data_IF_952836437735
#
_entry.id   IF_952836437735
#
_cell.length_a   1.000
_cell.length_b   1.000
_cell.length_c   1.000
_cell.angle_alpha   90.00
_cell.angle_beta   90.00
_cell.angle_gamma   90.00
#
_symmetry.space_group_name_H-M   'P 1'
#
loop_
_entity.id
_entity.type
_entity.pdbx_description
1 polymer ?
#
# COMPACT_ATOMS: atom_id res chain seq x y z
N UNK A 1 -12.06 -10.18 -4.42
CA UNK A 1 -11.58 -10.79 -3.20
C UNK A 1 -11.20 -12.27 -4.20
N UNK A 2 -11.58 -12.67 -4.74
CA UNK A 2 -10.89 -14.03 -5.24
C UNK A 2 -9.50 -14.07 -6.33
N UNK A 3 -9.44 -12.65 -6.69
CA UNK A 3 -8.16 -12.74 -7.50
C UNK A 3 -6.88 -12.56 -6.41
N UNK A 4 -6.83 -12.21 -5.11
CA UNK A 4 -5.42 -12.36 -4.02
C UNK A 4 -5.53 -13.62 -3.80
N UNK A 5 -6.73 -14.85 -3.72
CA UNK A 5 -6.85 -15.87 -3.62
C UNK A 5 -6.44 -16.61 -4.41
N UNK A 6 -6.67 -16.97 -5.92
CA UNK A 6 -6.02 -17.75 -6.88
C UNK A 6 -4.63 -17.14 -6.94
N UNK A 7 -3.64 -16.07 -6.92
CA UNK A 7 -2.23 -15.62 -6.62
C UNK A 7 -1.92 -16.51 -5.75
N UNK A 8 -2.74 -16.52 -4.29
CA UNK A 8 -1.95 -17.20 -3.17
C UNK A 8 -2.12 -18.63 -3.56
N UNK A 9 -3.18 -19.19 -4.03
CA UNK A 9 -3.40 -20.88 -4.31
C UNK A 9 -2.27 -20.79 -5.27
N UNK A 10 -1.74 -20.22 -6.63
CA UNK A 10 -0.91 -20.51 -7.56
C UNK A 10 0.25 -20.46 -6.86
N UNK A 11 0.62 -19.39 -6.06
CA UNK A 11 2.38 -19.50 -5.01
C UNK A 11 2.47 -21.00 -4.46
N UNK A 12 0.82 -21.39 -3.40
CA UNK A 12 1.41 -22.29 -2.61
C UNK A 12 1.28 -24.00 -3.34
N UNK A 13 1.00 -23.80 -4.07
CA UNK A 13 0.21 -25.32 -4.77
C UNK A 13 0.15 -24.94 -6.42
N UNK A 14 0.95 -24.08 -7.26
CA UNK A 14 0.58 -23.83 -8.50
C UNK A 14 -0.51 -24.14 -9.05
N UNK A 15 -0.85 -24.74 -10.35
CA UNK A 15 -1.62 -24.67 -11.16
C UNK A 15 -2.85 -25.58 -10.68
N UNK A 16 -2.44 -26.67 -9.83
CA UNK A 16 -3.15 -27.39 -9.10
C UNK A 16 -4.41 -26.41 -8.37
N UNK A 17 -3.70 -26.02 -7.62
CA UNK A 17 -4.08 -25.41 -6.42
C UNK A 17 -5.25 -23.71 -6.96
N UNK A 18 -5.01 -23.66 -8.23
CA UNK A 18 -5.72 -22.54 -8.82
C UNK A 18 -6.98 -23.44 -9.49
N UNK A 19 -6.50 -24.49 -10.29
CA UNK A 19 -8.04 -25.15 -10.53
C UNK A 19 -8.97 -25.64 -9.34
N UNK A 20 -8.42 -26.05 -8.64
CA UNK A 20 -9.06 -26.66 -7.24
C UNK A 20 -9.95 -25.44 -6.58
N UNK A 21 -9.56 -23.99 -6.61
CA UNK A 21 -10.37 -23.06 -5.87
C UNK A 21 -10.89 -22.62 -7.18
N UNK A 22 -10.84 -22.44 -8.32
CA UNK A 22 -11.63 -21.91 -9.58
C UNK A 22 -12.95 -22.86 -9.44
N UNK A 23 -12.59 -23.90 -9.52
CA UNK A 23 -13.87 -24.92 -9.74
C UNK A 23 -14.58 -24.89 -7.98
N UNK A 24 -14.36 -24.56 -7.30
CA UNK A 24 -15.07 -24.36 -5.90
C UNK A 24 -15.41 -22.87 -6.10
N UNK A 25 -14.98 -21.54 -6.64
CA UNK A 25 -15.68 -20.55 -7.18
C UNK A 25 -16.61 -20.30 -8.05
N UNK A 26 -16.52 -21.31 -9.07
CA UNK A 26 -17.82 -21.50 -9.66
C UNK A 26 -18.43 -22.39 -9.13
N UNK A 27 -18.74 -23.77 -8.17
CA UNK A 27 -19.79 -24.28 -7.14
C UNK A 27 -20.44 -23.23 -6.01
N UNK A 28 -19.83 -22.57 -5.83
CA UNK A 28 -20.17 -21.70 -4.91
C UNK A 28 -20.93 -20.50 -5.56
N UNK A 29 -20.82 -20.00 -6.69
CA UNK A 29 -22.10 -18.97 -7.49
C UNK A 29 -20.75 -17.71 -7.24
N UNK A 30 -19.60 -17.60 -6.98
CA UNK A 30 -18.62 -16.52 -6.87
C UNK A 30 -18.27 -16.17 -8.00
N UNK A 31 -18.27 -16.87 -9.11
CA UNK A 31 -18.10 -16.97 -10.36
C UNK A 31 -19.16 -16.53 -11.24
N UNK A 32 -19.10 -15.24 -12.44
CA UNK A 32 -20.27 -15.44 -13.32
C UNK A 32 -20.11 -16.59 -13.81
N UNK A 33 -21.74 -16.77 -14.62
CA UNK A 33 -21.95 -18.09 -15.02
C UNK A 33 -21.38 -17.94 -16.60
N UNK A 34 -21.11 -19.43 -17.14
CA UNK A 34 -20.37 -19.56 -18.47
C UNK A 34 -19.49 -18.50 -18.94
N UNK A 35 -19.11 -18.40 -20.32
CA UNK A 35 -18.12 -17.86 -21.08
C UNK A 35 -17.42 -16.36 -20.35
N UNK A 36 -18.18 -15.37 -19.54
CA UNK A 36 -17.96 -14.13 -18.65
C UNK A 36 -17.01 -14.91 -17.66
N UNK A 37 -17.72 -15.98 -17.59
CA UNK A 37 -16.81 -16.13 -15.56
C UNK A 37 -15.47 -17.24 -16.05
N UNK A 38 -15.70 -17.77 -17.35
CA UNK A 38 -14.32 -18.42 -18.03
C UNK A 38 -13.42 -17.42 -18.20
N UNK A 39 -13.42 -16.39 -18.97
CA UNK A 39 -12.66 -15.42 -19.65
C UNK A 39 -12.14 -13.97 -18.22
N UNK A 40 -12.98 -13.90 -17.58
CA UNK A 40 -12.52 -13.26 -16.32
C UNK A 40 -11.57 -14.09 -15.38
N UNK A 41 -11.87 -14.91 -15.04
CA UNK A 41 -10.75 -16.42 -14.97
C UNK A 41 -9.70 -16.45 -15.31
N UNK A 42 -9.78 -16.79 -16.69
CA UNK A 42 -8.34 -16.76 -17.34
C UNK A 42 -7.54 -15.39 -17.50
N UNK A 43 -8.40 -13.98 -17.24
CA UNK A 43 -7.22 -13.14 -17.61
C UNK A 43 -7.04 -12.93 -15.64
N UNK A 44 -7.34 -13.54 -14.81
CA UNK A 44 -6.95 -13.75 -13.32
C UNK A 44 -5.93 -14.93 -13.37
N UNK A 45 -5.71 -15.83 -14.18
CA UNK A 45 -4.84 -16.81 -14.03
C UNK A 45 -4.01 -16.45 -14.50
N UNK A 46 -3.79 -15.70 -15.92
CA UNK A 46 -2.82 -14.93 -16.48
C UNK A 46 -1.45 -13.92 -15.56
N UNK A 47 -2.30 -12.97 -14.88
CA UNK A 47 -2.03 -12.00 -13.67
C UNK A 47 -1.61 -12.96 -12.74
N UNK A 48 -1.62 -13.34 -12.22
CA UNK A 48 -1.68 -14.35 -11.13
C UNK A 48 -0.71 -15.16 -11.29
N UNK A 49 0.25 -15.56 -12.51
CA UNK A 49 1.20 -16.48 -13.06
C UNK A 49 2.21 -15.30 -13.49
N UNK A 50 2.07 -14.58 -13.92
CA UNK A 50 2.95 -13.46 -13.88
C UNK A 50 3.71 -12.54 -12.85
N UNK A 51 2.72 -12.44 -11.53
CA UNK A 51 3.20 -12.22 -10.47
C UNK A 51 3.72 -13.10 -9.60
N UNK A 52 3.74 -14.53 -9.73
CA UNK A 52 4.15 -15.39 -9.04
C UNK A 52 5.27 -15.94 -9.20
N UNK A 53 5.32 -15.63 -10.81
CA UNK A 53 7.22 -15.81 -11.42
C UNK A 53 8.07 -14.89 -11.22
N UNK A 54 7.61 -13.22 -10.94
CA UNK A 54 8.37 -12.46 -10.13
C UNK A 54 8.56 -12.82 -8.45
N UNK A 55 7.77 -12.90 -7.96
CA UNK A 55 7.68 -13.14 -6.58
C UNK A 55 8.38 -14.67 -6.39
N UNK A 56 8.43 -15.65 -7.25
CA UNK A 56 8.87 -17.03 -6.64
C UNK A 56 10.69 -16.92 -6.46
N UNK A 57 11.72 -15.74 -7.03
CA UNK A 57 12.50 -15.59 -6.79
C UNK A 57 13.28 -14.81 -5.92
N UNK A 58 12.27 -14.19 -4.90
CA UNK A 58 12.45 -13.26 -3.84
C UNK A 58 11.67 -14.39 -2.70
N UNK A 59 11.17 -15.49 -2.98
CA UNK A 59 10.43 -15.84 -1.64
C UNK A 59 11.39 -17.70 -2.13
N UNK A 60 12.33 -17.91 -2.67
CA UNK A 60 12.97 -19.29 -2.57
C UNK A 60 13.45 -19.43 -1.34
N UNK A 61 13.74 -19.09 0.00
CA UNK A 61 14.35 -18.79 1.20
C UNK A 61 13.43 -18.53 1.93
N UNK A 62 12.60 -18.79 2.66
CA UNK A 62 11.70 -18.79 3.82
C UNK A 62 12.17 -18.70 5.01
N UNK A 63 12.29 -17.39 5.61
CA UNK A 63 13.08 -16.88 7.00
C UNK A 63 12.00 -16.98 8.17
N UNK A 64 11.92 -17.20 9.18
CA UNK A 64 11.52 -17.35 10.35
C UNK A 64 11.00 -16.20 10.58
N UNK A 65 9.45 -16.38 11.11
CA UNK A 65 8.21 -14.54 11.57
C UNK A 65 9.40 -14.24 12.64
N UNK A 66 9.75 -13.30 12.76
CA UNK A 66 9.58 -12.47 13.85
C UNK A 66 8.91 -11.99 14.86
N UNK A 67 8.70 -11.80 16.24
CA UNK A 67 7.78 -11.34 17.15
C UNK A 67 8.59 -9.99 17.12
N UNK A 68 7.93 -8.96 17.03
CA UNK A 68 8.15 -7.97 17.48
C UNK A 68 6.75 -6.91 19.20
N UNK A 69 7.99 -6.79 19.72
CA UNK A 69 7.55 -6.35 21.28
C UNK A 69 8.48 -5.53 21.13
N UNK A 70 8.10 -3.76 21.21
CA UNK A 70 8.74 -2.97 21.28
C UNK A 70 8.25 -1.63 22.12
N UNK A 71 9.15 -0.78 23.00
CA UNK A 71 8.76 0.14 23.44
C UNK A 71 9.25 1.52 22.58
N UNK A 72 7.95 2.72 22.31
CA UNK A 72 8.27 3.67 21.25
C UNK A 72 7.70 4.69 22.12
N UNK A 73 8.79 5.61 22.43
CA UNK A 73 9.08 6.69 23.14
C UNK A 73 8.68 8.26 21.86
N UNK A 74 7.40 8.25 22.10
CA UNK A 74 6.59 9.24 21.18
C UNK A 74 7.36 10.78 21.81
N UNK A 75 7.21 12.17 20.98
CA UNK A 75 8.25 13.46 21.54
C UNK A 75 6.89 13.96 22.31
N UNK A 76 5.75 13.36 22.51
CA UNK A 76 5.14 14.39 23.94
C UNK A 76 5.82 13.69 25.01
N UNK A 77 6.66 12.74 24.70
CA UNK A 77 7.32 11.96 26.33
C UNK A 77 6.23 10.54 26.81
N UNK A 78 4.82 10.33 25.72
CA UNK A 78 4.55 9.26 25.95
C UNK A 78 5.30 7.94 25.41
N UNK A 79 4.87 6.77 26.11
CA UNK A 79 5.62 5.34 25.73
C UNK A 79 4.60 4.75 25.76
N UNK A 80 4.16 4.07 24.19
CA UNK A 80 3.37 3.13 23.76
C UNK A 80 4.36 1.71 23.87
N UNK A 81 3.39 0.35 23.50
CA UNK A 81 4.36 -0.45 23.33
C UNK A 81 3.69 -1.42 21.91
N UNK A 82 4.59 -1.62 21.12
CA UNK A 82 4.27 -2.58 20.24
C UNK A 82 4.43 -3.70 20.04
N UNK A 83 3.02 -4.24 19.81
CA UNK A 83 3.02 -6.21 19.71
C UNK A 83 2.75 -6.38 18.22
N UNK A 84 3.50 -7.55 17.81
CA UNK A 84 2.74 -8.28 16.46
C UNK A 84 3.84 -9.28 15.77
N UNK A 85 3.70 -9.31 14.73
CA UNK A 85 4.40 -10.65 13.91
C UNK A 85 5.01 -9.91 12.58
N UNK A 86 6.13 -9.81 12.08
CA UNK A 86 6.47 -9.83 11.09
C UNK A 86 6.81 -10.96 9.87
N UNK A 87 5.91 -10.89 9.55
CA UNK A 87 5.61 -11.88 8.47
C UNK A 87 6.31 -12.17 6.99
N UNK A 88 6.24 -13.22 6.47
CA UNK A 88 6.25 -13.36 4.93
C UNK A 88 7.58 -12.83 5.22
N UNK A 89 8.76 -13.08 5.43
CA UNK A 89 10.25 -12.91 5.64
C UNK A 89 10.83 -14.07 4.48
N UNK A 90 11.73 -13.25 3.90
CA UNK A 90 12.78 -14.32 2.94
C UNK A 90 14.13 -14.00 3.01
N UNK A 91 15.20 -14.50 2.65
CA UNK A 91 16.41 -13.95 2.62
C UNK A 91 16.34 -13.04 1.89
N UNK A 92 15.69 -12.59 0.61
CA UNK A 92 15.73 -11.40 0.02
C UNK A 92 14.94 -10.02 1.01
N UNK A 93 14.10 -10.32 2.00
CA UNK A 93 13.70 -9.30 2.84
C UNK A 93 12.46 -9.41 3.02
N UNK A 94 11.29 -8.47 3.23
CA UNK A 94 10.23 -8.80 3.25
C UNK A 94 9.44 -8.50 1.68
N UNK A 95 8.59 -9.39 1.38
CA UNK A 95 7.95 -9.51 0.05
C UNK A 95 6.06 -9.58 -0.20
N UNK A 96 5.68 -8.50 -0.32
CA UNK A 96 4.30 -8.22 -0.47
C UNK A 96 3.96 -8.34 -1.33
N UNK A 97 2.86 -8.98 -2.04
CA UNK A 97 2.08 -9.09 -3.34
C UNK A 97 0.32 -8.66 -3.54
N UNK A 98 0.05 -8.39 -4.29
CA UNK A 98 -1.42 -8.01 -5.10
C UNK A 98 -1.61 -8.73 -6.32
N UNK A 99 -2.68 -9.01 -6.49
CA UNK A 99 -3.28 -9.57 -7.57
C UNK A 99 -3.93 -8.21 -8.13
N UNK A 100 -3.36 -7.32 -8.44
CA UNK A 100 -3.54 -6.06 -9.11
C UNK A 100 -2.82 -4.72 -9.44
N UNK A 101 -3.44 -3.62 -9.25
CA UNK A 101 -2.84 -3.07 -8.94
C UNK A 101 -2.39 -2.47 -7.46
N UNK A 102 -0.82 -1.81 -7.15
CA UNK A 102 -0.50 -1.90 -5.89
C UNK A 102 -0.86 -0.62 -5.71
N UNK A 103 -1.56 -0.48 -4.62
CA UNK A 103 -2.80 0.97 -3.79
C UNK A 103 -1.89 1.58 -3.20
N UNK A 104 -2.44 2.74 -2.44
CA UNK A 104 -1.98 3.68 -1.65
C UNK A 104 -1.56 3.01 0.02
N UNK A 105 -2.75 1.95 0.58
CA UNK A 105 -2.80 0.95 1.58
C UNK A 105 -1.65 0.27 1.43
N UNK A 106 -1.67 -0.45 0.29
CA UNK A 106 -0.25 -1.18 0.46
C UNK A 106 0.96 -0.88 0.10
N UNK A 107 0.78 -0.09 -0.78
CA UNK A 107 2.66 1.50 0.18
C UNK A 107 2.72 1.18 1.50
N UNK A 108 1.65 1.72 2.12
CA UNK A 108 1.69 2.56 3.54
C UNK A 108 1.93 1.43 4.39
N UNK A 109 1.32 0.23 4.20
CA UNK A 109 1.09 -1.10 5.05
C UNK A 109 2.83 -2.08 4.66
N UNK A 110 3.02 -1.81 3.82
CA UNK A 110 4.53 -2.23 3.72
C UNK A 110 5.68 -1.69 4.34
N UNK A 111 5.33 0.01 3.89
CA UNK A 111 6.51 1.39 4.82
C UNK A 111 5.86 0.96 5.63
N UNK A 112 5.39 0.82 7.16
CA UNK A 112 5.03 0.52 8.57
C UNK A 112 5.83 -0.54 8.55
N UNK A 113 5.62 -1.78 7.86
CA UNK A 113 6.22 -3.17 7.99
C UNK A 113 7.79 -2.87 7.97
N UNK A 114 7.99 -2.10 7.33
CA UNK A 114 9.42 -2.11 7.03
C UNK A 114 10.09 -0.98 8.02
N UNK A 115 9.79 -0.07 8.42
CA UNK A 115 10.14 1.04 9.82
C UNK A 115 10.14 -0.21 11.09
N UNK A 116 9.12 -0.70 11.10
CA UNK A 116 9.25 -1.55 12.30
C UNK A 116 10.24 -2.92 12.23
N UNK A 117 10.48 -3.33 10.74
CA UNK A 117 11.72 -4.34 10.59
C UNK A 117 13.14 -3.60 10.78
N UNK A 118 13.01 -2.62 10.71
CA UNK A 118 14.29 -1.88 11.16
C UNK A 118 14.55 -1.03 12.50
N UNK A 119 13.49 -0.99 13.39
CA UNK A 119 13.30 -1.16 14.75
C UNK A 119 13.88 -2.16 15.33
N UNK A 120 13.24 -3.31 14.99
CA UNK A 120 13.59 -4.88 15.50
C UNK A 120 15.58 -5.24 15.12
N UNK A 121 15.89 -4.39 14.64
CA UNK A 121 17.18 -4.52 13.91
C UNK A 121 17.10 -5.92 12.76
N UNK A 122 16.06 -6.39 12.76
CA UNK A 122 15.68 -6.72 10.87
C UNK A 122 15.68 -5.77 9.60
N UNK A 123 16.31 -4.87 9.93
CA UNK A 123 16.41 -3.96 8.58
C UNK A 123 16.90 -5.09 7.52
N UNK A 124 15.76 -4.65 6.29
CA UNK A 124 16.09 -5.37 5.06
C UNK A 124 15.14 -4.80 4.08
N UNK A 125 15.45 -5.14 3.08
CA UNK A 125 14.77 -4.94 1.68
C UNK A 125 13.37 -5.02 1.74
N UNK A 126 12.53 -4.79 1.58
CA UNK A 126 11.45 -4.99 1.24
C UNK A 126 10.23 -4.38 0.34
N UNK A 127 10.41 -5.75 -0.87
CA UNK A 127 9.25 -5.49 -2.11
C UNK A 127 7.78 -5.77 -2.17
N UNK A 128 7.44 -4.67 -2.88
CA UNK A 128 5.99 -4.75 -2.70
C UNK A 128 5.75 -4.71 -4.20
N UNK A 129 4.77 -5.94 -4.58
CA UNK A 129 4.73 -6.33 -5.99
C UNK A 129 3.39 -6.00 -6.43
N UNK A 130 3.03 -5.46 -7.59
CA UNK A 130 1.38 -5.98 -8.17
C UNK A 130 1.34 -5.67 -9.81
N UNK A 131 0.62 -5.57 -10.45
CA UNK A 131 -0.08 -5.95 -11.55
C UNK A 131 -0.69 -4.49 -12.22
N UNK A 132 -0.18 -3.67 -12.94
CA UNK A 132 -1.14 -2.88 -13.94
C UNK A 132 -1.80 -3.48 -15.12
N UNK A 133 -2.49 -3.02 -15.53
CA UNK A 133 -2.89 -3.15 -16.95
C UNK A 133 -2.25 -3.04 -18.12
N UNK A 134 -1.62 -1.51 -17.86
CA UNK A 134 -1.11 -1.18 -18.58
C UNK A 134 0.52 -1.63 -18.77
N UNK A 135 0.86 -1.73 -17.62
CA UNK A 135 2.35 -1.54 -17.74
C UNK A 135 3.06 -3.20 -17.17
N UNK A 136 2.23 -3.96 -17.04
CA UNK A 136 2.64 -5.55 -16.21
C UNK A 136 2.87 -5.24 -15.16
N UNK A 137 3.66 -6.54 -14.70
CA UNK A 137 4.15 -6.56 -13.56
C UNK A 137 4.63 -5.35 -12.91
N UNK A 138 4.73 -4.87 -11.67
CA UNK A 138 5.31 -3.83 -11.27
C UNK A 138 5.81 -4.02 -10.07
N UNK A 139 7.10 -3.86 -10.10
CA UNK A 139 7.97 -4.30 -8.97
C UNK A 139 8.82 -3.21 -8.06
N UNK A 140 8.35 -2.77 -6.31
CA UNK A 140 8.53 -1.58 -5.87
C UNK A 140 9.30 -2.06 -4.88
N UNK A 141 9.93 -1.76 -4.54
CA UNK A 141 10.90 -1.80 -2.96
C UNK A 141 11.45 -0.79 -2.61
N UNK A 142 11.59 -0.79 -1.26
CA UNK A 142 12.64 -0.09 -0.29
C UNK A 142 13.65 -0.59 -0.22
N UNK A 143 14.85 0.01 0.27
CA UNK A 143 16.35 -0.18 0.41
C UNK A 143 16.34 -0.26 1.85
N UNK A 144 16.85 -1.10 2.52
CA UNK A 144 17.05 -0.99 3.82
C UNK A 144 16.86 0.28 4.62
N UNK A 145 16.61 1.07 5.78
CA UNK A 145 16.77 1.66 6.60
C UNK A 145 17.34 1.82 7.93
N UNK A 146 18.25 2.74 8.59
CA UNK A 146 19.08 3.27 9.78
C UNK A 146 17.76 3.19 10.71
N UNK A 147 18.23 2.59 11.99
CA UNK A 147 17.31 2.90 12.86
C UNK A 147 16.87 4.08 13.91
N UNK A 148 17.54 5.03 13.49
CA UNK A 148 17.12 6.28 13.73
C UNK A 148 16.60 6.95 12.88
N UNK A 149 17.00 7.18 11.86
CA UNK A 149 15.83 7.56 10.91
C UNK A 149 13.95 6.88 11.01
N UNK A 150 14.23 5.39 10.78
CA UNK A 150 13.15 4.40 11.10
C UNK A 150 12.30 4.88 12.51
N UNK A 151 13.02 5.69 13.46
CA UNK A 151 12.46 5.56 14.67
C UNK A 151 11.54 7.04 14.52
N UNK A 152 12.57 7.77 14.14
CA UNK A 152 11.90 9.43 13.51
C UNK A 152 10.33 9.11 12.91
N UNK A 153 10.53 8.49 12.00
CA UNK A 153 9.70 8.03 10.71
C UNK A 153 8.21 7.79 11.40
N UNK A 154 8.58 6.30 12.35
CA UNK A 154 7.72 5.71 12.93
C UNK A 154 6.64 6.55 13.84
N UNK A 155 7.48 7.61 14.42
CA UNK A 155 7.08 8.14 15.93
C UNK A 155 6.00 9.23 15.45
N UNK A 156 6.39 9.56 13.91
CA UNK A 156 5.36 10.47 13.03
C UNK A 156 3.71 9.69 12.54
N UNK A 157 4.25 8.42 12.41
CA UNK A 157 2.80 7.67 12.03
C UNK A 157 2.08 7.26 13.40
N UNK A 158 2.50 6.97 14.51
CA UNK A 158 1.98 6.94 15.50
C UNK A 158 1.39 8.07 16.42
N UNK A 159 1.94 9.47 16.00
CA UNK A 159 1.25 10.31 16.85
C UNK A 159 0.44 10.48 16.07
N UNK A 160 -0.11 10.74 14.66
CA UNK A 160 -1.18 11.01 13.84
C UNK A 160 -1.96 9.66 13.85
N UNK A 161 -1.69 8.16 14.31
CA UNK A 161 -2.68 7.64 14.24
C UNK A 161 -2.67 7.99 15.69
N UNK A 162 -2.65 7.98 16.85
CA UNK A 162 -2.89 8.18 18.32
C UNK A 162 -4.37 9.38 18.12
N UNK A 163 -3.39 10.73 17.45
CA UNK A 163 -4.37 11.70 17.07
C UNK A 163 -6.08 11.27 16.06
N UNK A 164 -5.64 10.24 15.78
CA UNK A 164 -6.85 10.13 14.67
C UNK A 164 -7.59 9.11 15.53
N UNK A 165 -7.38 8.68 17.00
CA UNK A 165 -8.38 8.11 17.92
C UNK A 165 -9.43 8.73 18.33
N UNK A 166 -8.21 9.89 18.47
CA UNK A 166 -9.41 10.76 19.43
C UNK A 166 -10.69 11.56 18.78
N UNK A 167 -9.97 12.49 17.30
CA UNK A 167 -10.53 13.12 16.37
C UNK A 167 -10.55 12.63 14.74
N UNK A 168 -11.57 12.47 14.16
CA UNK A 168 -11.45 11.72 12.61
C UNK A 168 -10.15 12.65 12.08
N UNK A 169 -9.49 11.69 11.56
CA UNK A 169 -8.41 12.35 10.81
C UNK A 169 -8.71 12.35 9.36
N UNK A 170 -8.14 13.70 8.82
CA UNK A 170 -8.35 13.81 7.22
C UNK A 170 -7.61 13.03 6.48
N UNK A 171 -7.23 11.92 6.41
CA UNK A 171 -6.47 11.37 5.70
C UNK A 171 -7.52 10.54 4.72
N UNK A 172 -6.94 10.90 3.12
CA UNK A 172 -7.71 9.76 2.39
C UNK A 172 -6.88 9.66 1.09
N UNK A 173 -6.69 8.15 1.35
CA UNK A 173 -5.49 7.36 0.91
C UNK A 173 -5.33 7.64 -0.75
N UNK A 174 -6.14 7.58 -1.26
CA UNK A 174 -6.11 7.37 -3.05
C UNK A 174 -5.68 9.05 -3.06
N UNK A 175 -6.11 10.36 -2.75
CA UNK A 175 -6.43 11.27 -3.15
C UNK A 175 -4.62 11.90 -2.59
N UNK A 176 -4.68 11.29 -1.12
CA UNK A 176 -3.26 11.57 -0.98
C UNK A 176 -1.76 10.98 -1.44
N UNK A 177 -1.97 9.87 -2.45
CA UNK A 177 -1.23 9.28 -3.24
C UNK A 177 -0.89 9.67 -4.46
N UNK A 178 -2.21 10.31 -4.68
CA UNK A 178 -2.23 10.79 -6.08
C UNK A 178 -1.80 12.06 -6.11
N UNK A 179 -1.79 13.05 -4.89
CA UNK A 179 -0.95 14.21 -4.67
C UNK A 179 0.60 13.88 -4.22
N UNK A 180 1.00 13.31 -3.51
CA UNK A 180 2.32 12.94 -3.46
C UNK A 180 3.08 12.24 -4.42
N UNK A 181 2.81 11.43 -4.90
CA UNK A 181 3.25 10.94 -6.05
C UNK A 181 3.59 12.14 -7.28
N UNK A 182 2.55 12.84 -7.48
CA UNK A 182 2.86 14.39 -8.47
C UNK A 182 3.49 15.17 -7.68
N UNK A 183 3.63 15.15 -6.63
CA UNK A 183 4.65 16.35 -5.91
C UNK A 183 5.95 15.57 -6.18
N UNK A 184 6.30 14.38 -5.87
CA UNK A 184 7.96 13.47 -5.70
C UNK A 184 7.74 13.83 -7.80
N UNK A 185 7.27 14.11 -8.13
CA UNK A 185 8.05 13.77 -9.67
C UNK A 185 8.00 15.09 -10.02
N UNK A 186 7.16 16.32 -9.92
CA UNK A 186 7.24 17.35 -10.16
C UNK A 186 8.86 18.34 -9.12
N UNK A 187 8.87 17.73 -8.41
CA UNK A 187 9.96 18.13 -7.46
C UNK A 187 11.09 18.39 -8.33
N UNK A 188 11.14 17.52 -9.31
CA UNK A 188 12.74 17.05 -10.30
C UNK A 188 12.62 18.68 -11.14
N UNK A 189 11.52 19.39 -11.35
CA UNK A 189 11.44 20.24 -12.47
C UNK A 189 10.77 21.67 -11.90
N UNK A 190 10.57 21.71 -10.31
CA UNK A 190 9.83 22.77 -10.21
C UNK A 190 10.30 23.53 -8.94
N UNK A 191 9.85 24.22 -8.40
CA UNK A 191 10.18 25.07 -7.01
C UNK A 191 9.07 23.72 -5.92
N UNK A 192 9.70 23.64 -4.80
CA UNK A 192 8.37 23.06 -3.85
C UNK A 192 7.27 23.80 -3.94
N UNK A 193 6.98 24.68 -3.86
CA UNK A 193 5.76 25.67 -3.86
C UNK A 193 5.16 25.11 -5.00
N UNK A 194 5.47 25.21 -6.37
CA UNK A 194 4.70 25.36 -7.15
C UNK A 194 4.48 23.13 -7.57
N UNK A 195 5.04 22.94 -6.95
CA UNK A 195 5.20 20.82 -6.67
C UNK A 195 3.77 20.97 -6.18
N UNK A 196 3.83 21.67 -4.90
CA UNK A 196 2.87 21.51 -3.99
C UNK A 196 1.47 22.08 -4.52
N UNK A 197 1.17 22.96 -5.56
CA UNK A 197 -0.18 23.82 -6.44
C UNK A 197 -0.64 22.49 -7.01
N UNK A 198 0.75 21.97 -7.61
CA UNK A 198 0.13 21.02 -8.86
C UNK A 198 -0.05 19.17 -8.19
N UNK A 199 0.26 18.69 -7.22
CA UNK A 199 -0.52 18.21 -6.00
C UNK A 199 -1.36 18.15 -5.50
N UNK A 200 -1.94 19.14 -4.76
CA UNK A 200 -3.28 19.90 -4.54
C UNK A 200 -4.21 19.83 -5.50
N UNK A 201 -3.99 20.05 -6.71
CA UNK A 201 -4.63 20.07 -7.98
C UNK A 201 -5.14 18.50 -8.27
N UNK A 202 -4.13 17.32 -7.85
CA UNK A 202 -4.80 15.73 -8.39
C UNK A 202 -5.32 15.36 -6.96
N UNK A 203 -4.63 16.21 -6.03
CA UNK A 203 -5.47 15.45 -5.12
C UNK A 203 -7.05 15.74 -4.94
N UNK A 204 -7.54 17.03 -5.34
CA UNK A 204 -8.95 17.43 -5.42
C UNK A 204 -9.65 16.82 -7.15
N UNK A 205 -8.84 16.64 -7.55
CA UNK A 205 -9.57 15.71 -8.65
C UNK A 205 -9.85 14.21 -8.11
N UNK A 206 -8.71 13.65 -7.44
CA UNK A 206 -8.79 12.54 -7.08
C UNK A 206 -10.36 12.26 -5.94
N UNK A 207 -10.08 13.11 -5.44
CA UNK A 207 -10.81 13.41 -4.11
C UNK A 207 -12.25 13.89 -4.43
N UNK A 208 -12.85 14.20 -5.49
CA UNK A 208 -14.28 14.66 -6.05
C UNK A 208 -14.48 14.03 -7.26
N UNK A 209 -13.60 13.47 -8.38
CA UNK A 209 -13.78 12.37 -8.93
C UNK A 209 -14.17 13.08 -10.39
N UNK A 210 -15.39 12.35 -11.23
CA UNK A 210 -15.12 13.26 -12.25
C UNK A 210 -17.11 12.27 -12.92
N UNK A 211 -17.47 12.41 -14.22
CA UNK A 211 -18.83 12.26 -14.47
C UNK A 211 -18.62 10.34 -14.84
N UNK A 212 -17.50 10.01 -14.63
CA UNK A 212 -17.09 8.45 -15.44
C UNK A 212 -16.98 7.60 -14.02
N UNK A 213 -16.56 8.17 -12.97
CA UNK A 213 -15.82 7.68 -11.72
C UNK A 213 -15.84 8.20 -10.76
N UNK A 214 -16.38 7.78 -9.40
CA UNK A 214 -16.34 7.92 -8.64
C UNK A 214 -15.75 8.44 -7.50
N UNK A 215 -15.42 9.78 -7.00
CA UNK A 215 -14.40 10.13 -5.95
C UNK A 215 -14.57 9.55 -4.85
N UNK A 216 -13.24 9.92 -3.59
CA UNK A 216 -12.91 9.38 -2.76
C UNK A 216 -13.69 9.69 -1.73
N UNK A 217 -14.07 11.23 -1.93
CA UNK A 217 -15.35 11.69 -1.19
C UNK A 217 -16.44 11.56 -1.22
N UNK A 218 -16.89 10.75 -2.17
CA UNK A 218 -18.36 9.86 -2.44
C UNK A 218 -18.56 9.20 -1.26
N UNK A 219 -17.51 8.35 -0.51
CA UNK A 219 -17.61 7.85 0.84
C UNK A 219 -18.41 8.18 1.94
N UNK A 220 -19.60 7.39 1.82
CA UNK A 220 -20.60 7.50 2.99
C UNK A 220 -20.12 8.41 4.59
N UNK A 221 -19.24 7.66 4.90
CA UNK A 221 -18.19 8.04 5.90
C UNK A 221 -17.18 9.02 5.86
N UNK A 222 -16.78 9.22 4.82
CA UNK A 222 -16.22 11.14 4.86
C UNK A 222 -17.26 11.80 4.48
N UNK A 223 -18.53 11.60 3.51
CA UNK A 223 -19.31 12.80 3.65
C UNK A 223 -20.06 13.20 5.13
N UNK A 224 -20.26 11.83 5.82
CA UNK A 224 -20.74 12.08 7.16
C UNK A 224 -19.98 13.38 8.16
N UNK A 225 -18.66 13.13 8.16
CA UNK A 225 -17.71 14.34 8.75
C UNK A 225 -17.33 15.49 7.95
N UNK A 226 -17.04 15.66 6.67
CA UNK A 226 -16.65 16.58 5.53
C UNK A 226 -17.26 16.18 4.31
N UNK A 227 -18.58 17.01 4.63
CA UNK A 227 -19.39 17.07 3.45
C UNK A 227 -19.26 17.97 2.33
N UNK A 228 -18.18 18.76 2.61
CA UNK A 228 -17.79 19.60 1.75
C UNK A 228 -16.05 19.42 1.22
N UNK A 229 -15.15 19.89 0.01
CA UNK A 229 -13.87 20.20 0.48
C UNK A 229 -13.73 21.59 0.78
N UNK A 230 -13.82 22.01 1.50
CA UNK A 230 -12.96 23.25 2.65
C UNK A 230 -12.00 23.21 2.14
N UNK A 231 -10.91 25.01 1.80
CA UNK A 231 -9.79 24.91 1.62
C UNK A 231 -9.38 24.41 3.03
N UNK A 232 -9.36 24.55 4.00
CA UNK A 232 -9.12 24.38 5.85
C UNK A 232 -9.02 23.11 5.80
N UNK A 233 -9.82 22.24 4.92
CA UNK A 233 -9.77 20.96 5.06
C UNK A 233 -8.75 20.35 3.96
N UNK A 234 -8.30 20.98 2.90
CA UNK A 234 -7.51 20.66 1.65
C UNK A 234 -5.70 21.27 2.50
N UNK A 235 -5.98 22.07 2.87
CA UNK A 235 -4.60 22.14 3.69
C UNK A 235 -4.20 21.05 4.66
N UNK A 236 -4.85 20.59 5.61
CA UNK A 236 -4.91 19.65 6.65
C UNK A 236 -4.73 18.84 6.25
N UNK A 237 -5.01 18.29 4.75
CA UNK A 237 -4.94 16.84 3.93
C UNK A 237 -3.83 16.30 3.59
N UNK A 238 -2.92 17.80 2.78
CA UNK A 238 -2.13 17.36 2.38
C UNK A 238 -1.21 17.94 2.77
N UNK A 239 -1.09 18.73 4.31
CA UNK A 239 -0.13 18.32 5.53
C UNK A 239 0.20 17.07 6.06
N UNK A 240 -0.97 16.21 5.96
CA UNK A 240 -0.97 14.88 6.57
C UNK A 240 -0.77 13.92 5.70
N UNK A 241 -0.96 13.69 4.04
CA UNK A 241 -0.31 13.41 3.03
C UNK A 241 1.19 13.59 3.05
N UNK A 242 2.05 14.51 3.28
CA UNK A 242 3.32 14.75 3.20
C UNK A 242 3.56 14.11 4.52
N UNK A 243 3.09 14.11 5.73
CA UNK A 243 3.46 13.28 6.69
C UNK A 243 3.32 11.67 6.72
N UNK A 244 2.33 11.09 6.23
CA UNK A 244 1.97 9.62 6.16
C UNK A 244 2.74 9.11 5.04
N UNK A 245 2.91 9.67 4.35
CA UNK A 245 2.60 9.05 2.63
C UNK A 245 4.04 9.43 2.22
N UNK A 246 4.30 10.85 1.55
CA UNK A 246 5.14 10.97 1.53
C UNK A 246 6.59 10.39 1.50
N UNK A 247 7.31 10.09 2.90
CA UNK A 247 8.22 9.31 3.19
C UNK A 247 8.87 8.17 2.70
N UNK A 248 7.75 7.63 2.42
CA UNK A 248 7.25 5.88 1.38
C UNK A 248 7.56 6.34 0.06
N UNK A 249 7.09 7.41 -0.56
CA UNK A 249 7.26 7.46 -1.56
C UNK A 249 8.66 8.38 -2.12
N UNK A 250 8.90 8.95 -1.45
CA UNK A 250 10.46 9.53 -1.56
C UNK A 250 11.48 8.47 -1.40
N UNK A 251 11.21 7.42 -0.95
CA UNK A 251 12.07 6.41 -0.56
C UNK A 251 11.71 4.87 -1.44
N UNK A 252 10.37 4.32 -2.04
CA UNK A 252 10.46 3.17 -2.91
C UNK A 252 11.03 3.80 -4.47
N UNK A 253 11.59 2.41 -4.68
CA UNK A 253 12.38 2.07 -6.03
C UNK A 253 11.55 1.68 -6.69
N UNK A 254 11.65 1.39 -8.30
CA UNK A 254 10.97 1.03 -9.20
C UNK A 254 12.40 -0.47 -9.96
N UNK A 255 11.96 -0.99 -9.59
CA UNK A 255 13.12 -2.01 -10.50
C UNK A 255 12.31 -2.28 -11.71
N UNK A 256 13.45 -1.63 -12.85
CA UNK A 256 13.39 -1.82 -14.20
C UNK A 256 13.47 -3.57 -14.91
#
# INVERSE_FOLDING_TARGET
MFKDQLLQAQLEKGEQGVEQLAQWLRVSGQLPIGHFGDAELHEVKTISKEIANEVAFLTGSKQQDVEVSLPITLPSGETRQIVGWLKQRYASGGVYYRAGSVRSQDILSAWIRHLVASLTGASCTTHVIGFDKKNGVQHNYFEPLDTESAQSLFNELVTEFLSGLSTPLPYFPRSASDAMNEFNKRLAKFEPSEAREMAKAKFIACFEGNSYSSGEGDNYYIQRVWSELEEKLVSETMRLSERILLPAIERIQQRE
#
